data_IF_116192023135
#
_entry.id   IF_116192023135
#
_cell.length_a   1.000
_cell.length_b   1.000
_cell.length_c   1.000
_cell.angle_alpha   90.00
_cell.angle_beta   90.00
_cell.angle_gamma   90.00
#
_symmetry.space_group_name_H-M   'P 1'
#
loop_
_entity.id
_entity.type
_entity.pdbx_description
1 polymer ?
#
# COMPACT_ATOMS: atom_id res chain seq x y z
N UNK A 1 0.72 -26.26 -23.61
CA UNK A 1 -0.26 -25.36 -23.05
C UNK A 1 -0.74 -24.57 -21.83
N UNK A 2 -0.86 -23.28 -21.83
CA UNK A 2 -0.69 -22.18 -21.14
C UNK A 2 -0.90 -22.97 -19.75
N UNK A 3 0.15 -22.56 -18.96
CA UNK A 3 -0.72 -23.02 -17.27
C UNK A 3 -1.61 -22.09 -16.74
N UNK A 4 -2.75 -22.67 -16.09
CA UNK A 4 -4.17 -22.03 -15.45
C UNK A 4 -4.60 -22.59 -14.46
N UNK A 5 -3.51 -23.70 -14.46
CA UNK A 5 -4.09 -24.50 -12.93
C UNK A 5 -4.03 -23.69 -11.67
N UNK A 6 -5.38 -23.34 -11.04
CA UNK A 6 -5.51 -23.12 -9.67
C UNK A 6 -5.52 -21.37 -9.88
N UNK A 7 -5.90 -21.00 -10.76
CA UNK A 7 -6.20 -19.51 -11.12
C UNK A 7 -7.31 -19.40 -11.21
N UNK A 8 -7.75 -18.49 -9.57
CA UNK A 8 -9.24 -17.72 -9.37
C UNK A 8 -9.35 -17.18 -10.60
N UNK A 9 -10.75 -17.09 -10.91
CA UNK A 9 -11.24 -16.16 -12.11
C UNK A 9 -10.89 -16.70 -13.30
N UNK A 10 -10.39 -17.92 -13.19
CA UNK A 10 -9.94 -18.48 -14.96
C UNK A 10 -10.19 -19.58 -14.99
N UNK A 11 -10.45 -20.33 -16.19
CA UNK A 11 -11.43 -21.64 -15.95
C UNK A 11 -10.97 -22.30 -18.04
N UNK A 12 -11.29 -23.19 -18.29
CA UNK A 12 -11.29 -23.31 -19.45
C UNK A 12 -12.95 -24.14 -19.61
N UNK A 13 -13.17 -23.83 -20.60
CA UNK A 13 -14.34 -24.31 -21.28
C UNK A 13 -14.03 -25.70 -21.96
N UNK A 14 -14.84 -26.31 -22.45
CA UNK A 14 -15.03 -27.33 -23.25
C UNK A 14 -14.33 -27.72 -24.68
N UNK A 15 -13.72 -26.60 -25.13
CA UNK A 15 -13.19 -26.67 -26.08
C UNK A 15 -11.66 -26.58 -25.65
N UNK A 16 -11.31 -26.30 -24.42
CA UNK A 16 -9.81 -25.85 -24.28
C UNK A 16 -9.74 -24.58 -23.91
N UNK A 17 -10.32 -23.83 -24.27
CA UNK A 17 -9.84 -22.44 -24.43
C UNK A 17 -10.10 -21.60 -22.91
N UNK A 18 -9.29 -20.80 -22.78
CA UNK A 18 -9.42 -20.29 -21.58
C UNK A 18 -10.77 -19.05 -21.45
N UNK A 19 -11.27 -18.89 -20.28
CA UNK A 19 -12.44 -18.09 -20.37
C UNK A 19 -12.32 -18.19 -18.68
N UNK A 20 -13.31 -16.40 -18.68
CA UNK A 20 -12.88 -15.60 -17.39
C UNK A 20 -14.45 -16.97 -16.88
N UNK A 21 -14.21 -16.80 -15.59
CA UNK A 21 -14.88 -17.18 -14.34
C UNK A 21 -15.82 -15.89 -14.08
N UNK A 22 -16.90 -15.21 -14.58
CA UNK A 22 -17.27 -13.66 -13.89
C UNK A 22 -17.24 -13.81 -12.32
N UNK A 23 -18.02 -14.76 -11.56
CA UNK A 23 -18.11 -14.59 -10.29
C UNK A 23 -16.84 -15.08 -9.30
N UNK A 24 -16.22 -15.24 -9.58
CA UNK A 24 -14.66 -15.52 -9.01
C UNK A 24 -13.87 -14.29 -9.81
N UNK A 25 -13.77 -13.63 -10.84
CA UNK A 25 -13.47 -12.44 -11.47
C UNK A 25 -13.90 -11.18 -10.90
N UNK A 26 -14.82 -11.09 -10.38
CA UNK A 26 -15.57 -9.96 -9.31
C UNK A 26 -14.53 -9.50 -8.07
N UNK A 27 -14.12 -11.14 -7.89
CA UNK A 27 -13.04 -10.72 -6.38
C UNK A 27 -11.82 -10.42 -6.31
N UNK A 28 -11.47 -11.13 -8.04
CA UNK A 28 -9.87 -10.75 -7.99
C UNK A 28 -10.06 -9.25 -8.18
N UNK A 29 -10.83 -8.50 -9.13
CA UNK A 29 -11.49 -7.10 -8.97
C UNK A 29 -10.99 -6.59 -7.34
N UNK A 30 -11.78 -6.98 -7.14
CA UNK A 30 -12.55 -6.37 -5.50
C UNK A 30 -11.17 -6.69 -4.84
N UNK A 31 -10.34 -7.41 -4.88
CA UNK A 31 -8.64 -7.83 -4.09
C UNK A 31 -7.53 -6.70 -4.92
N UNK A 32 -7.76 -6.21 -6.04
CA UNK A 32 -6.73 -5.37 -6.07
C UNK A 32 -7.54 -3.81 -6.13
N UNK A 33 -8.85 -3.51 -5.66
CA UNK A 33 -9.58 -2.36 -5.31
C UNK A 33 -8.99 -2.03 -4.10
N UNK A 34 -9.55 -3.07 -3.26
CA UNK A 34 -9.16 -3.11 -1.73
C UNK A 34 -7.76 -2.88 -1.48
N UNK A 35 -6.78 -3.20 -2.37
CA UNK A 35 -5.13 -3.16 -2.21
C UNK A 35 -4.64 -1.71 -2.90
N UNK A 36 -5.44 -1.07 -3.77
CA UNK A 36 -5.14 0.37 -4.00
C UNK A 36 -5.75 1.55 -3.35
N UNK A 37 -6.86 0.95 -2.75
CA UNK A 37 -7.57 1.60 -2.01
C UNK A 37 -6.72 2.16 -0.48
N UNK A 38 -5.57 0.86 -0.27
CA UNK A 38 -4.40 1.46 0.98
C UNK A 38 -4.75 0.18 2.17
N UNK A 39 -5.41 -1.06 1.73
CA UNK A 39 -6.18 -1.68 2.79
C UNK A 39 -4.11 -2.68 2.65
N UNK A 40 -3.76 -3.44 3.68
CA UNK A 40 -3.22 -4.43 3.55
C UNK A 40 -3.70 -5.89 3.52
N UNK A 41 -2.21 -6.37 3.25
CA UNK A 41 -2.84 -7.87 2.36
C UNK A 41 -3.83 -8.78 3.21
N UNK A 42 -3.34 -8.94 4.72
CA UNK A 42 -3.85 -9.09 5.57
C UNK A 42 -5.32 -9.00 5.73
N UNK A 43 -5.42 -8.10 5.95
CA UNK A 43 -6.82 -7.00 6.22
C UNK A 43 -7.69 -8.11 5.02
N UNK A 44 -7.17 -7.96 3.39
CA UNK A 44 -8.02 -8.23 2.56
C UNK A 44 -8.85 -9.64 2.45
N UNK A 45 -7.50 -10.52 2.92
CA UNK A 45 -7.75 -12.02 3.42
C UNK A 45 -8.86 -12.24 4.49
N UNK A 46 -8.65 -11.75 5.49
CA UNK A 46 -9.20 -11.72 6.78
C UNK A 46 -11.13 -11.53 6.29
N UNK A 47 -11.10 -10.12 5.53
CA UNK A 47 -12.31 -9.64 5.15
C UNK A 47 -13.38 -10.35 3.89
N UNK A 48 -12.27 -10.92 3.15
CA UNK A 48 -12.81 -12.23 2.32
C UNK A 48 -13.93 -13.48 3.37
N UNK A 49 -12.86 -13.69 4.46
CA UNK A 49 -13.21 -14.97 5.02
C UNK A 49 -14.69 -14.41 6.01
N UNK A 50 -14.28 -13.13 6.28
CA UNK A 50 -15.40 -12.66 7.58
C UNK A 50 -16.81 -12.93 6.16
N UNK A 51 -16.53 -12.21 5.16
CA UNK A 51 -17.55 -11.97 4.19
C UNK A 51 -18.26 -13.83 3.05
N UNK A 52 -17.24 -15.03 3.76
CA UNK A 52 -18.01 -15.98 3.44
C UNK A 52 -17.52 -16.06 1.69
N UNK A 53 -16.25 -15.60 1.35
CA UNK A 53 -16.08 -15.34 0.09
C UNK A 53 -15.43 -17.12 -0.33
N UNK A 54 -15.98 -18.01 -1.60
CA UNK A 54 -15.75 -19.03 -1.25
C UNK A 54 -14.39 -18.90 -1.61
N UNK A 55 -12.79 -20.13 -1.34
CA UNK A 55 -11.47 -20.13 -2.07
C UNK A 55 -11.92 -21.01 -2.90
N UNK A 56 -10.51 -21.17 -4.15
CA UNK A 56 -10.36 -21.83 -5.44
C UNK A 56 -11.31 -23.37 -4.68
N UNK A 57 -10.55 -23.58 -3.48
CA UNK A 57 -11.08 -25.36 -3.35
C UNK A 57 -12.02 -25.25 -2.17
N UNK A 58 -12.71 -26.48 -2.37
CA UNK A 58 -14.13 -26.48 -1.30
C UNK A 58 -13.44 -26.65 -0.19
N UNK A 59 -13.60 -26.19 0.56
CA UNK A 59 -13.50 -25.66 2.32
C UNK A 59 -11.92 -25.22 2.68
N UNK A 60 -11.55 -24.35 1.57
CA UNK A 60 -10.43 -23.11 1.93
C UNK A 60 -10.47 -22.35 2.22
N UNK A 61 -9.43 -21.48 3.00
CA UNK A 61 -9.84 -20.17 3.50
C UNK A 61 -9.08 -18.93 2.87
N UNK A 62 -9.34 -18.33 2.77
CA UNK A 62 -8.47 -16.73 2.32
C UNK A 62 -7.26 -16.75 3.09
N UNK A 63 -5.87 -17.05 2.37
CA UNK A 63 -5.14 -16.37 3.06
C UNK A 63 -4.00 -15.14 2.96
N UNK A 64 -3.18 -14.53 3.42
CA UNK A 64 -2.92 -13.30 3.18
C UNK A 64 -1.59 -13.54 1.84
N UNK A 65 -1.35 -15.00 1.75
CA UNK A 65 0.16 -15.20 0.45
C UNK A 65 -1.10 -15.90 -0.58
N UNK A 66 -2.37 -15.81 -0.85
CA UNK A 66 -3.01 -16.17 -1.77
C UNK A 66 -3.37 -14.57 -2.39
N UNK A 67 -3.97 -13.89 -1.39
CA UNK A 67 -4.46 -11.78 -2.22
C UNK A 67 -2.80 -11.84 -3.08
N UNK A 68 -1.26 -12.05 -2.12
CA UNK A 68 -0.14 -11.73 -2.56
C UNK A 68 -0.02 -12.13 -3.84
N UNK A 69 0.02 -13.48 -4.02
CA UNK A 69 -0.50 -14.13 -5.26
C UNK A 69 -0.93 -13.96 -6.28
N UNK A 70 -2.66 -13.28 -6.58
CA UNK A 70 -3.08 -12.61 -6.73
C UNK A 70 -2.41 -11.68 -7.12
N UNK A 71 -2.63 -10.69 -6.63
CA UNK A 71 -1.82 -8.71 -7.08
C UNK A 71 -0.73 -8.70 -7.79
N UNK A 72 0.51 -10.06 -7.13
CA UNK A 72 1.45 -10.20 -8.15
C UNK A 72 1.58 -10.89 -9.89
N UNK A 73 0.05 -11.59 -9.96
CA UNK A 73 0.51 -12.91 -10.90
C UNK A 73 0.28 -11.91 -12.15
N UNK A 74 0.96 -11.77 -13.37
CA UNK A 74 0.53 -10.86 -14.97
C UNK A 74 -0.02 -11.66 -15.33
N UNK A 75 -0.87 -12.67 -15.28
CA UNK A 75 -1.57 -13.91 -15.65
C UNK A 75 -3.16 -12.83 -15.50
N UNK A 76 -3.40 -12.35 -14.90
CA UNK A 76 -4.72 -11.14 -14.59
C UNK A 76 -4.91 -10.38 -15.66
N UNK A 77 -3.33 -9.91 -15.52
CA UNK A 77 -3.81 -8.51 -16.90
C UNK A 77 -3.44 -9.33 -18.61
N UNK A 78 -3.31 -10.82 -18.19
CA UNK A 78 -3.27 -11.53 -19.93
C UNK A 78 -1.99 -11.57 -20.39
N UNK A 79 -1.22 -11.57 -19.35
CA UNK A 79 0.28 -11.93 -19.71
C UNK A 79 0.77 -12.92 -19.05
N UNK A 80 1.89 -13.40 -19.73
CA UNK A 80 2.71 -14.91 -19.20
C UNK A 80 3.96 -14.47 -19.20
N UNK A 81 4.67 -14.77 -18.30
CA UNK A 81 6.17 -14.77 -18.13
C UNK A 81 6.69 -16.69 -18.08
N UNK A 82 7.17 -16.34 -19.08
CA UNK A 82 7.96 -18.00 -18.75
C UNK A 82 9.49 -18.23 -18.36
N UNK A 83 9.36 -19.71 -18.15
CA UNK A 83 10.73 -19.66 -17.61
C UNK A 83 11.02 -18.96 -16.18
N UNK A 84 10.05 -18.73 -15.67
CA UNK A 84 10.18 -18.05 -14.18
C UNK A 84 11.12 -19.12 -13.17
N UNK A 85 11.21 -20.47 -13.19
CA UNK A 85 11.83 -21.38 -12.73
C UNK A 85 12.71 -22.21 -13.46
N UNK A 86 13.58 -23.12 -13.08
CA UNK A 86 14.04 -24.21 -13.91
C UNK A 86 14.51 -24.87 -13.05
N UNK A 87 15.01 -26.53 -13.50
CA UNK A 87 15.72 -26.88 -12.51
C UNK A 87 17.37 -27.37 -13.27
N UNK A 88 18.65 -26.80 -12.31
CA UNK A 88 19.83 -27.24 -12.62
C UNK A 88 20.14 -28.29 -12.74
N UNK A 89 20.00 -29.45 -12.90
CA UNK A 89 20.25 -31.06 -12.97
C UNK A 89 18.96 -31.48 -12.86
N UNK A 90 19.16 -32.89 -13.19
CA UNK A 90 17.59 -34.01 -13.36
C UNK A 90 17.42 -34.38 -11.75
N UNK A 91 17.74 -34.40 -10.80
CA UNK A 91 17.74 -34.81 -9.51
C UNK A 91 17.74 -33.54 -8.78
N UNK A 92 17.57 -32.09 -8.95
CA UNK A 92 17.45 -30.97 -7.69
C UNK A 92 16.51 -30.36 -8.19
N UNK A 93 16.32 -29.68 -7.11
CA UNK A 93 14.95 -28.97 -7.03
C UNK A 93 14.59 -27.90 -8.05
N UNK A 94 13.66 -27.94 -8.23
CA UNK A 94 13.06 -26.57 -9.07
C UNK A 94 13.67 -24.96 -8.44
N UNK A 95 14.45 -24.45 -9.38
CA UNK A 95 15.28 -22.81 -8.38
C UNK A 95 14.00 -21.87 -9.28
N UNK A 96 14.17 -20.77 -8.55
CA UNK A 96 13.77 -19.37 -9.41
C UNK A 96 14.94 -19.23 -10.60
N UNK A 97 14.69 -19.07 -11.53
CA UNK A 97 15.30 -18.35 -12.74
C UNK A 97 15.37 -16.23 -12.33
N UNK A 98 16.72 -16.70 -11.80
CA UNK A 98 17.19 -15.00 -11.79
C UNK A 98 18.06 -14.15 -12.77
N UNK A 99 17.95 -14.82 -14.26
CA UNK A 99 18.78 -14.85 -15.23
C UNK A 99 20.16 -15.49 -15.63
N UNK A 100 19.83 -17.04 -14.84
CA UNK A 100 20.82 -18.25 -15.55
C UNK A 100 20.08 -18.80 -16.91
N UNK A 101 18.54 -18.57 -17.25
CA UNK A 101 18.06 -18.85 -18.34
C UNK A 101 17.26 -17.91 -18.78
N UNK A 102 17.14 -18.01 -19.95
CA UNK A 102 16.55 -16.62 -20.78
C UNK A 102 15.02 -16.63 -20.72
N UNK A 103 13.98 -15.69 -20.19
CA UNK A 103 12.63 -15.42 -19.85
C UNK A 103 11.74 -14.99 -20.94
N UNK A 104 11.23 -15.26 -21.41
CA UNK A 104 10.15 -14.94 -22.30
C UNK A 104 8.81 -14.51 -21.90
N UNK A 105 8.24 -12.96 -22.28
CA UNK A 105 7.11 -12.65 -21.57
C UNK A 105 6.41 -12.20 -23.29
N UNK A 106 5.01 -13.25 -23.14
CA UNK A 106 3.88 -13.18 -23.87
C UNK A 106 3.08 -12.44 -23.16
N UNK A 107 2.28 -11.62 -24.11
CA UNK A 107 1.51 -10.32 -24.06
C UNK A 107 0.11 -10.87 -24.67
N UNK A 108 -0.92 -10.74 -24.11
CA UNK A 108 -2.28 -10.83 -24.28
C UNK A 108 -2.59 -12.57 -24.35
N UNK A 109 -2.29 -13.06 -23.69
CA UNK A 109 -2.24 -14.78 -24.07
C UNK A 109 -3.21 -15.15 -23.20
N UNK A 110 -4.10 -14.45 -22.14
CA UNK A 110 -5.33 -15.03 -21.85
C UNK A 110 -6.61 -13.61 -21.92
N UNK A 111 -7.26 -13.95 -21.76
CA UNK A 111 -8.69 -12.66 -21.38
C UNK A 111 -8.48 -11.99 -20.17
N UNK A 112 -7.98 -11.41 -20.30
CA UNK A 112 -7.73 -9.92 -18.91
C UNK A 112 -8.83 -9.78 -18.18
N UNK A 113 -8.58 -10.07 -16.71
CA UNK A 113 -9.45 -9.67 -15.67
C UNK A 113 -9.03 -8.04 -15.29
N UNK A 114 -8.02 -7.92 -15.35
CA UNK A 114 -7.93 -6.69 -14.63
C UNK A 114 -6.79 -5.55 -15.67
N UNK A 115 -7.12 -4.82 -16.11
CA UNK A 115 -6.12 -3.56 -16.92
C UNK A 115 -4.89 -3.50 -16.90
N UNK A 116 -4.08 -3.65 -17.54
CA UNK A 116 -2.73 -3.95 -18.11
C UNK A 116 -2.10 -2.67 -17.17
N UNK A 117 -2.46 -1.53 -17.31
CA UNK A 117 -1.84 -0.04 -16.13
C UNK A 117 -2.51 -0.44 -14.93
N UNK A 118 -3.53 -0.79 -14.62
CA UNK A 118 -4.15 -0.86 -12.94
C UNK A 118 -3.02 -2.34 -12.84
N UNK A 119 -2.54 -3.15 -13.56
CA UNK A 119 -1.76 -4.22 -12.63
C UNK A 119 -0.45 -3.90 -12.83
N UNK A 120 0.33 -3.14 -13.69
CA UNK A 120 1.40 -1.69 -13.78
C UNK A 120 1.75 -1.21 -12.18
N UNK A 121 0.29 -0.26 -11.76
CA UNK A 121 0.16 0.42 -10.80
C UNK A 121 0.44 -0.13 -9.37
N UNK A 122 -0.33 -1.65 -9.44
CA UNK A 122 -0.36 -2.39 -8.09
C UNK A 122 1.13 -2.54 -7.85
N UNK A 123 1.68 -3.39 -9.03
CA UNK A 123 3.41 -3.62 -8.74
C UNK A 123 3.89 -2.23 -8.21
N UNK A 124 4.20 -1.25 -9.00
CA UNK A 124 4.87 -0.15 -8.50
C UNK A 124 3.99 0.09 -7.19
N UNK A 125 2.77 0.22 -6.34
CA UNK A 125 2.51 0.41 -5.08
C UNK A 125 2.93 -0.97 -3.99
N UNK A 126 2.80 -2.09 -4.36
CA UNK A 126 3.28 -3.40 -3.75
C UNK A 126 4.56 -2.83 -3.42
N UNK A 127 5.61 -2.65 -4.40
CA UNK A 127 6.99 -2.61 -4.21
C UNK A 127 7.04 -0.93 -2.93
N UNK A 128 6.13 -0.02 -3.47
CA UNK A 128 6.73 1.59 -2.70
C UNK A 128 6.53 0.84 -1.14
N UNK A 129 5.22 0.39 -0.50
CA UNK A 129 4.94 -0.27 0.59
C UNK A 129 5.87 -1.69 0.97
N UNK A 130 6.76 -1.97 0.46
CA UNK A 130 7.91 -2.89 0.81
C UNK A 130 8.70 -2.19 1.46
N UNK A 131 9.30 -0.99 1.29
CA UNK A 131 9.82 -0.20 2.50
C UNK A 131 9.36 0.39 3.36
N UNK A 132 7.68 0.28 4.02
CA UNK A 132 6.99 0.43 4.99
C UNK A 132 6.64 -0.35 6.13
N UNK A 133 7.03 -0.39 7.12
CA UNK A 133 6.52 -1.71 8.02
C UNK A 133 4.93 -1.37 8.57
N UNK A 134 3.75 -1.98 7.33
CA UNK A 134 2.39 -1.40 7.66
C UNK A 134 1.61 -2.40 8.33
N UNK A 135 2.69 -3.66 9.41
CA UNK A 135 1.77 -4.54 9.48
C UNK A 135 0.79 -4.21 10.92
N UNK A 136 1.16 -3.66 11.50
CA UNK A 136 0.32 -2.93 12.45
C UNK A 136 -0.54 -1.21 11.76
N UNK A 137 -0.54 -1.03 11.42
CA UNK A 137 -1.32 -0.16 10.58
C UNK A 137 -2.87 -0.34 10.88
N UNK A 138 -3.75 0.15 11.46
CA UNK A 138 -4.83 -0.02 12.39
C UNK A 138 -5.18 1.44 12.34
N UNK A 139 -6.53 1.50 12.75
CA UNK A 139 -7.16 2.72 13.72
C UNK A 139 -7.11 3.51 14.58
N UNK A 140 -6.13 2.54 15.30
CA UNK A 140 -6.21 2.73 17.18
C UNK A 140 -4.35 3.06 16.73
N UNK A 141 -3.74 2.69 15.58
CA UNK A 141 -2.25 3.18 15.27
C UNK A 141 -1.99 3.27 13.50
N UNK A 142 -3.04 4.75 13.35
CA UNK A 142 -2.99 5.09 12.14
C UNK A 142 -1.74 5.58 11.59
N UNK A 143 -0.50 5.72 12.16
CA UNK A 143 1.09 5.91 11.48
C UNK A 143 1.80 5.50 11.69
N UNK A 144 1.54 4.17 11.98
CA UNK A 144 2.57 2.53 12.32
C UNK A 144 3.33 2.71 10.66
N UNK A 145 4.52 3.02 11.08
CA UNK A 145 5.45 2.70 9.76
C UNK A 145 5.25 3.67 9.07
N UNK A 146 4.50 4.85 9.01
CA UNK A 146 4.15 5.46 7.99
C UNK A 146 4.89 7.48 8.41
N UNK A 147 5.40 7.70 10.01
CA UNK A 147 6.11 8.43 10.70
C UNK A 147 7.27 8.45 10.77
N UNK A 148 8.28 9.09 10.27
CA UNK A 148 9.43 9.81 10.49
C UNK A 148 10.14 11.05 10.86
N UNK A 149 11.28 10.79 11.60
CA UNK A 149 11.98 11.85 12.02
C UNK A 149 12.48 12.22 10.27
N UNK A 150 12.18 14.13 10.31
CA UNK A 150 12.42 14.67 9.20
C UNK A 150 13.85 15.49 9.04
N UNK A 151 14.51 14.98 10.44
CA UNK A 151 15.63 15.26 10.26
C UNK A 151 16.94 14.01 9.94
N UNK A 152 16.76 12.81 10.67
CA UNK A 152 16.94 11.65 10.15
C UNK A 152 16.87 10.53 9.47
N UNK A 153 15.35 10.88 9.19
CA UNK A 153 14.32 9.67 8.69
C UNK A 153 14.12 8.39 8.88
N UNK A 154 14.47 8.25 10.80
CA UNK A 154 14.39 7.24 11.05
C UNK A 154 13.05 7.47 11.61
N UNK A 155 12.17 6.17 11.87
CA UNK A 155 10.79 6.03 12.18
C UNK A 155 10.56 6.74 13.62
N UNK A 156 9.39 7.77 13.72
CA UNK A 156 9.31 8.53 14.86
C UNK A 156 8.23 7.27 15.64
N UNK A 157 8.26 6.84 17.22
CA UNK A 157 7.72 5.96 18.23
C UNK A 157 7.01 6.38 18.83
N UNK A 158 6.44 6.18 19.63
CA UNK A 158 5.07 6.22 20.48
C UNK A 158 6.02 6.26 21.79
N UNK A 159 6.00 7.39 22.71
CA UNK A 159 6.40 6.92 24.07
C UNK A 159 5.56 7.75 25.39
N UNK A 160 5.93 6.70 26.62
CA UNK A 160 4.76 7.46 27.61
C UNK A 160 6.08 7.53 28.79
N UNK A 161 5.56 8.12 29.76
CA UNK A 161 5.93 8.16 31.25
C UNK A 161 4.90 7.39 31.63
N UNK A 162 5.38 6.48 32.91
CA UNK A 162 4.29 6.33 33.78
C UNK A 162 4.38 6.23 34.98
N UNK A 163 4.03 6.72 35.62
CA UNK A 163 4.23 6.28 37.72
C UNK A 163 2.86 5.56 38.54
N UNK A 164 3.74 4.42 39.15
CA UNK A 164 2.90 3.62 39.58
C UNK A 164 1.62 3.05 38.46
N UNK A 165 2.04 2.38 37.48
CA UNK A 165 0.84 2.07 36.71
C UNK A 165 -0.08 2.85 36.01
N UNK A 166 0.02 3.89 36.16
CA UNK A 166 -0.87 5.27 35.33
C UNK A 166 0.30 6.25 34.03
N UNK A 167 -0.38 5.58 33.07
CA UNK A 167 0.27 6.37 32.27
C UNK A 167 -0.40 8.09 32.51
N UNK A 168 0.90 8.80 32.62
CA UNK A 168 0.82 10.03 32.81
C UNK A 168 0.57 11.52 31.17
N UNK A 169 1.51 11.05 30.40
CA UNK A 169 1.74 11.80 29.36
C UNK A 169 2.09 10.89 28.77
N UNK A 170 2.11 10.98 26.87
CA UNK A 170 2.65 9.88 25.87
C UNK A 170 2.70 11.11 24.71
N UNK A 171 3.60 10.77 24.21
CA UNK A 171 4.24 11.86 23.25
C UNK A 171 4.69 11.30 21.91
N UNK A 172 4.83 11.71 20.60
CA UNK A 172 5.65 10.80 19.79
C UNK A 172 7.22 11.50 19.57
N UNK A 173 8.32 10.61 19.37
CA UNK A 173 9.54 11.26 19.22
C UNK A 173 10.38 10.30 18.47
N UNK A 174 11.68 10.79 17.95
CA UNK A 174 12.00 9.89 16.78
C UNK A 174 12.74 8.51 17.67
N UNK A 175 13.05 8.00 17.19
CA UNK A 175 13.72 6.25 17.75
C UNK A 175 15.33 6.41 18.11
N UNK A 176 16.20 7.62 17.29
CA UNK A 176 17.12 7.84 17.64
C UNK A 176 17.81 8.30 19.50
N UNK A 177 16.87 9.00 20.01
CA UNK A 177 16.75 9.13 21.22
C UNK A 177 16.26 8.16 22.70
N UNK A 178 16.15 6.72 21.46
CA UNK A 178 15.67 5.30 22.32
C UNK A 178 16.53 4.73 22.93
N UNK A 179 17.29 4.59 24.21
CA UNK A 179 18.46 3.46 24.06
C UNK A 179 18.51 2.69 23.17
N UNK A 180 17.42 1.29 23.55
CA UNK A 180 17.46 0.24 22.62
C UNK A 180 17.23 0.44 21.41
N UNK A 181 17.29 1.49 20.51
CA UNK A 181 17.46 1.55 18.95
C UNK A 181 18.50 2.31 18.82
N UNK A 182 19.40 2.94 19.39
CA UNK A 182 20.34 3.82 19.26
C UNK A 182 21.42 2.25 18.46
N UNK A 183 21.77 2.91 17.61
CA UNK A 183 23.22 2.03 16.95
C UNK A 183 24.18 3.24 17.11
N UNK A 184 25.57 2.77 16.90
CA UNK A 184 26.75 3.43 17.40
C UNK A 184 26.85 4.56 16.34
N UNK A 185 26.71 4.37 15.89
CA UNK A 185 26.81 5.02 13.96
C UNK A 185 25.56 6.00 13.94
N UNK A 186 24.87 6.60 14.71
CA UNK A 186 23.68 7.05 14.75
C UNK A 186 24.21 8.46 14.88
N UNK A 187 23.91 9.57 13.45
CA UNK A 187 23.69 11.24 13.80
C UNK A 187 23.12 11.58 14.94
N UNK A 188 23.37 12.09 16.06
CA UNK A 188 22.53 12.70 17.20
C UNK A 188 22.26 14.10 16.48
N UNK A 189 21.10 14.29 16.73
CA UNK A 189 20.08 15.62 16.61
C UNK A 189 19.38 16.50 17.52
N UNK A 190 18.96 16.81 17.79
CA UNK A 190 18.31 17.67 18.72
C UNK A 190 17.22 16.96 19.24
N UNK A 191 16.27 16.84 20.23
CA UNK A 191 15.07 16.16 20.11
C UNK A 191 14.30 16.92 19.74
N UNK A 192 13.66 16.02 18.79
CA UNK A 192 12.38 16.45 18.95
C UNK A 192 11.05 15.62 19.19
N UNK A 193 9.77 15.90 19.55
CA UNK A 193 8.74 15.85 19.92
C UNK A 193 7.73 16.52 20.15
N UNK A 194 6.30 15.80 20.03
CA UNK A 194 4.67 16.20 19.85
C UNK A 194 4.18 15.37 20.72
N UNK A 195 2.76 15.97 21.31
CA UNK A 195 1.62 15.67 21.88
C UNK A 195 0.92 14.22 21.37
N UNK A 196 0.67 13.26 22.17
CA UNK A 196 0.23 12.35 21.02
C UNK A 196 -1.72 13.00 20.61
N UNK A 197 -2.07 12.66 19.41
CA UNK A 197 -3.12 13.40 19.26
C UNK A 197 -3.01 14.25 18.03
N UNK A 198 -1.72 15.05 18.38
CA UNK A 198 -0.99 15.95 17.39
C UNK A 198 -1.38 15.65 15.92
N UNK A 199 -0.12 14.43 15.72
CA UNK A 199 -0.73 14.08 14.24
C UNK A 199 -1.86 13.81 13.37
N UNK A 200 -3.19 13.23 13.96
CA UNK A 200 -4.21 12.99 14.05
C UNK A 200 -4.79 15.11 13.43
N UNK A 201 -4.62 15.76 14.45
CA UNK A 201 -5.09 17.39 14.24
C UNK A 201 -4.34 17.71 12.68
N UNK A 202 -3.21 17.46 13.04
CA UNK A 202 -2.47 18.19 11.63
C UNK A 202 -2.76 17.58 10.33
N UNK A 203 -2.93 16.26 10.14
CA UNK A 203 -3.59 15.26 8.86
C UNK A 203 -5.03 16.23 8.73
N UNK A 204 -5.95 16.69 9.61
CA UNK A 204 -7.25 16.86 9.36
C UNK A 204 -6.85 18.45 9.09
N UNK A 205 -5.52 19.25 9.54
CA UNK A 205 -5.76 20.41 8.99
C UNK A 205 -4.41 20.58 8.07
N UNK A 206 -4.02 19.48 7.73
CA UNK A 206 -3.47 19.15 5.97
C UNK A 206 -4.00 19.68 5.40
N UNK A 207 -5.12 18.48 5.36
CA UNK A 207 -6.90 17.86 4.12
C UNK A 207 -7.09 19.37 4.02
N UNK A 208 -7.82 19.73 5.05
CA UNK A 208 -8.71 20.78 5.58
C UNK A 208 -8.17 22.35 4.66
N UNK A 209 -6.76 22.65 4.51
CA UNK A 209 -5.65 23.50 4.15
C UNK A 209 -5.99 22.98 2.15
N UNK A 210 -5.75 21.99 2.04
CA UNK A 210 -5.98 21.85 0.44
C UNK A 210 -7.56 22.02 0.21
N UNK A 211 -8.10 21.38 0.92
CA UNK A 211 -9.84 22.04 0.31
C UNK A 211 -10.35 23.36 0.49
N UNK A 212 -9.76 24.28 1.35
CA UNK A 212 -9.98 25.32 1.30
C UNK A 212 -9.09 26.21 0.14
N UNK A 213 -7.84 25.86 -0.90
CA UNK A 213 -7.36 26.61 -1.88
C UNK A 213 -7.22 24.94 -2.72
N UNK A 214 -9.10 24.32 -3.19
CA UNK A 214 -9.18 23.27 -3.71
C UNK A 214 -9.11 23.42 -5.49
N UNK A 215 -9.48 24.87 -5.79
CA UNK A 215 -8.65 25.18 -6.96
C UNK A 215 -7.41 24.94 -7.55
N UNK A 216 -7.00 25.51 -6.50
CA UNK A 216 -5.04 25.58 -7.09
C UNK A 216 -4.72 24.22 -7.01
N UNK A 217 -5.19 23.29 -5.98
CA UNK A 217 -4.16 21.87 -5.91
C UNK A 217 -5.10 21.21 -6.66
N UNK A 218 -6.39 21.22 -7.11
CA UNK A 218 -6.85 20.39 -8.38
C UNK A 218 -6.13 20.98 -9.44
N UNK A 219 -5.95 21.99 -9.81
CA UNK A 219 -5.60 22.30 -11.09
C UNK A 219 -4.12 21.16 -11.00
N UNK A 220 -3.27 21.46 -9.76
CA UNK A 220 -2.34 20.88 -9.77
C UNK A 220 -2.26 19.53 -9.79
N UNK A 221 -3.25 19.09 -9.16
CA UNK A 221 -3.38 17.14 -9.22
C UNK A 221 -3.69 16.73 -10.84
N UNK A 222 -4.36 17.19 -11.30
CA UNK A 222 -4.65 17.47 -12.68
C UNK A 222 -3.69 17.44 -13.62
N UNK A 223 -2.56 18.40 -13.48
CA UNK A 223 -1.23 18.68 -14.02
C UNK A 223 -0.74 17.36 -14.10
N UNK A 224 -0.57 16.47 -12.22
CA UNK A 224 0.12 15.39 -11.95
C UNK A 224 0.08 14.48 -12.80
N UNK A 225 -1.33 14.42 -12.83
CA UNK A 225 -2.36 12.82 -13.37
C UNK A 225 -2.25 12.90 -14.57
N UNK A 226 -1.50 14.05 -14.91
CA UNK A 226 -1.61 13.97 -17.33
C UNK A 226 -0.45 13.31 -17.54
N UNK A 227 0.68 14.57 -16.65
CA UNK A 227 2.24 14.94 -17.06
C UNK A 227 2.76 14.18 -16.06
N UNK A 228 2.71 13.58 -14.81
CA UNK A 228 4.01 12.74 -14.34
C UNK A 228 4.76 11.59 -14.58
N UNK A 229 6.17 11.82 -14.64
CA UNK A 229 6.78 9.92 -15.07
C UNK A 229 6.21 8.98 -14.71
N UNK A 230 6.12 8.84 -13.02
CA UNK A 230 5.45 7.51 -12.58
C UNK A 230 3.69 7.50 -12.84
N UNK A 231 3.48 6.57 -13.58
CA UNK A 231 1.79 5.85 -12.98
C UNK A 231 1.69 5.73 -12.12
N UNK A 232 2.26 5.66 -10.77
CA UNK A 232 1.95 5.50 -9.50
C UNK A 232 1.10 7.03 -9.18
N UNK A 233 2.59 7.82 -9.33
CA UNK A 233 1.79 9.22 -8.96
C UNK A 233 0.57 9.62 -9.74
N UNK A 234 0.60 9.18 -10.99
CA UNK A 234 -0.63 10.13 -11.93
C UNK A 234 -1.49 9.28 -11.19
N UNK A 235 -1.94 7.97 -10.88
CA UNK A 235 -2.79 7.19 -10.22
C UNK A 235 -3.52 7.99 -9.34
N UNK A 236 -2.62 8.06 -7.99
CA UNK A 236 -2.63 8.83 -6.59
C UNK A 236 -3.10 10.21 -6.76
N UNK A 237 -2.70 10.87 -7.87
CA UNK A 237 -2.89 12.29 -8.01
C UNK A 237 -4.52 12.35 -8.58
N UNK A 238 -5.11 11.08 -9.76
CA UNK A 238 -5.99 11.17 -9.89
C UNK A 238 -7.74 10.92 -8.88
N UNK A 239 -6.69 9.79 -8.04
CA UNK A 239 -7.52 9.32 -6.78
C UNK A 239 -7.81 10.38 -5.50
N UNK A 240 -6.97 10.87 -5.55
CA UNK A 240 -6.78 12.43 -4.27
C UNK A 240 -7.81 13.39 -5.48
N UNK A 241 -8.17 13.67 -6.54
CA UNK A 241 -8.67 14.78 -7.18
C UNK A 241 -9.97 14.28 -6.83
N UNK A 242 -10.64 12.71 -7.11
CA UNK A 242 -11.87 12.02 -6.81
C UNK A 242 -12.00 12.50 -5.31
N UNK A 243 -11.45 11.88 -4.31
CA UNK A 243 -11.75 11.82 -3.12
C UNK A 243 -11.82 13.52 -2.25
N UNK A 244 -11.32 14.28 -2.93
CA UNK A 244 -11.76 15.93 -2.70
C UNK A 244 -12.76 16.02 -3.24
N UNK A 245 -13.65 15.53 -4.10
CA UNK A 245 -15.15 15.61 -4.51
C UNK A 245 -16.09 14.97 -4.09
N UNK A 246 -15.46 13.78 -2.91
CA UNK A 246 -16.23 12.56 -2.67
C UNK A 246 -16.67 13.52 -1.26
N UNK A 247 -15.48 13.46 -0.32
CA UNK A 247 -14.89 13.68 1.59
C UNK A 247 -15.10 15.28 1.36
N UNK A 248 -14.84 16.58 0.34
CA UNK A 248 -15.05 17.74 1.17
C UNK A 248 -14.31 17.65 2.77
N UNK A 249 -14.54 18.73 3.15
CA UNK A 249 -14.02 18.70 4.35
C UNK A 249 -14.04 18.14 5.46
N UNK A 250 -13.04 18.20 6.40
CA UNK A 250 -13.28 17.14 7.82
C UNK A 250 -12.97 17.39 8.84
N UNK A 251 -13.79 17.48 9.92
CA UNK A 251 -13.99 18.24 11.60
C UNK A 251 -13.11 17.17 12.50
N UNK A 252 -12.73 16.03 11.97
CA UNK A 252 -12.25 15.17 12.93
C UNK A 252 -11.37 14.06 12.09
N UNK A 253 -10.29 13.50 12.68
CA UNK A 253 -9.37 12.40 11.83
C UNK A 253 -9.84 11.58 11.00
N UNK A 254 -9.85 10.83 9.44
CA UNK A 254 -10.61 10.20 9.38
C UNK A 254 -9.43 9.11 9.08
N UNK A 255 -9.43 8.01 9.71
CA UNK A 255 -8.87 6.79 9.20
C UNK A 255 -8.62 6.28 7.83
N UNK A 256 -9.68 6.16 7.07
CA UNK A 256 -10.04 5.35 5.74
C UNK A 256 -9.63 6.39 4.88
N UNK A 257 -9.66 7.92 5.07
CA UNK A 257 -8.85 8.41 4.27
C UNK A 257 -7.66 9.01 4.55
N UNK A 258 -7.19 8.74 5.56
CA UNK A 258 -5.45 8.41 5.51
C UNK A 258 -4.78 7.91 5.26
N UNK A 259 -5.64 6.74 5.40
CA UNK A 259 -5.19 4.87 4.50
C UNK A 259 -5.00 5.28 3.14
N UNK A 260 -6.60 6.64 2.40
CA UNK A 260 -6.21 6.62 0.17
C UNK A 260 -4.94 7.74 0.30
N UNK A 261 -5.00 8.54 1.15
CA UNK A 261 -3.98 9.57 0.85
C UNK A 261 -2.55 9.76 1.49
N UNK A 262 -2.37 9.81 2.42
CA UNK A 262 -1.18 9.61 3.27
C UNK A 262 0.49 8.75 3.16
N UNK A 263 0.53 9.38 2.22
CA UNK A 263 2.38 8.31 2.03
C UNK A 263 2.60 8.20 3.67
N UNK A 264 3.34 9.31 4.14
CA UNK A 264 3.70 9.70 5.36
C UNK A 264 3.31 10.70 5.99
N UNK A 265 4.15 10.97 7.45
CA UNK A 265 4.59 12.24 7.87
C UNK A 265 5.90 12.52 8.44
N UNK A 266 6.02 13.42 8.79
CA UNK A 266 7.62 14.07 9.31
C UNK A 266 7.30 14.96 10.18
N UNK A 267 8.79 14.29 11.41
CA UNK A 267 8.55 15.09 12.89
C UNK A 267 9.97 16.48 12.45
N UNK A 268 9.43 17.54 12.42
CA UNK A 268 10.16 18.52 11.78
C UNK A 268 10.98 19.17 13.35
N UNK A 269 11.55 20.00 13.37
CA UNK A 269 12.04 21.00 14.62
C UNK A 269 11.05 21.69 14.69
N UNK A 270 11.14 22.36 16.21
CA UNK A 270 10.11 23.07 16.59
C UNK A 270 8.58 22.11 16.89
N UNK A 271 8.44 20.93 16.69
CA UNK A 271 7.37 19.84 16.65
C UNK A 271 6.78 20.47 15.63
N UNK A 272 6.86 20.81 14.53
CA UNK A 272 6.22 21.24 13.37
C UNK A 272 6.12 19.86 12.58
N UNK A 273 4.92 19.49 11.60
CA UNK A 273 4.81 18.38 10.98
C UNK A 273 4.40 18.40 10.07
N UNK A 274 5.06 17.88 8.81
CA UNK A 274 4.81 17.75 7.74
C UNK A 274 4.39 16.64 7.39
N UNK A 275 2.66 16.71 6.33
CA UNK A 275 2.12 15.88 6.04
C UNK A 275 2.23 15.66 4.31
N UNK A 276 2.95 14.18 3.58
CA UNK A 276 3.02 13.99 2.67
C UNK A 276 2.04 13.03 2.32
N UNK A 277 1.63 14.06 1.34
CA UNK A 277 -0.15 12.91 0.56
C UNK A 277 1.07 12.00 -0.54
N UNK A 278 0.54 10.66 -1.03
CA UNK A 278 0.22 10.04 -2.22
C UNK A 278 0.57 10.73 -3.49
N UNK A 279 -0.06 11.82 -3.86
CA UNK A 279 -0.02 12.71 -4.71
C UNK A 279 1.25 13.02 -4.85
N UNK A 280 2.46 13.34 -3.55
CA UNK A 280 3.60 14.09 -4.10
C UNK A 280 2.84 15.82 -3.16
N UNK A 281 1.91 15.85 -2.96
CA UNK A 281 1.89 17.26 -2.03
C UNK A 281 1.82 16.99 -0.51
N UNK A 282 2.89 18.13 -0.06
CA UNK A 282 3.54 17.99 1.17
C UNK A 282 3.10 19.45 1.93
N UNK A 283 2.35 19.41 2.69
CA UNK A 283 1.97 20.42 3.43
C UNK A 283 2.44 20.19 5.12
N UNK A 284 2.79 21.60 5.75
CA UNK A 284 3.81 21.52 7.15
C UNK A 284 3.14 22.76 7.79
N UNK A 285 2.92 22.36 9.29
CA UNK A 285 1.92 22.99 10.18
C UNK A 285 2.94 23.22 11.20
#
# INVERSE_FOLDING_TARGET
SLPIKNLYGLDRNANGEIVIREDEAKIVRRIYDEFLVGQNTQFISDMLNANGVPARHKGAIWYNKTVINILQNEKYCGNVLFQKTFSPGPLSKCVKNQGELPQYWLEDAFPAIIDKKLWRVTQYEYRRRAGYNLSHLCPEHPFAGRFFCGLCGRTVVQSSIATYGRVLNIWWRCSTKITRFKKADDETHEEVRVSFGRPEQVFTQAWNLIMSKRQMYAARLKKVSETDESELTRYHASEMLRLMDEVGKITEFDYMLSVKVLDRMELMLEGKLAVVFLSGIRITI
#
